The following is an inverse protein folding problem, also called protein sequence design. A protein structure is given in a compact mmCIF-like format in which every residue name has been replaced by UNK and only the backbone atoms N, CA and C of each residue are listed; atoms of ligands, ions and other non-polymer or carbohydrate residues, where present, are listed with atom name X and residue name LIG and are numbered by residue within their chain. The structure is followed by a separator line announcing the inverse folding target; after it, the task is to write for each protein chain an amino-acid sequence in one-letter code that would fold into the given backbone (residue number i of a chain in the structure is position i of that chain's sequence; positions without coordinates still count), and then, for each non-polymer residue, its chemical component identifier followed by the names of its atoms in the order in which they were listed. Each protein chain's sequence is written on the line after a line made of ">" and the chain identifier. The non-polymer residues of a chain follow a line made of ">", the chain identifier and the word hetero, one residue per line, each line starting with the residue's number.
data_IF_879244107672
#
_entry.id   IF_879244107672
#
_cell.length_a   1.000
_cell.length_b   1.000
_cell.length_c   1.000
_cell.angle_alpha   90.00
_cell.angle_beta   90.00
_cell.angle_gamma   90.00
#
_symmetry.space_group_name_H-M   'P 1'
#
loop_
_entity.id
_entity.type
_entity.pdbx_description
1 polymer ?
#
# COMPACT_ATOMS: atom_id res chain seq x y z
N UNK A 1 -16.49 -54.46 46.24
CA UNK A 1 -17.72 -53.03 47.26
C UNK A 1 -18.34 -52.26 46.30
N UNK A 2 -19.31 -52.21 46.20
CA UNK A 2 -20.16 -51.03 45.48
C UNK A 2 -20.30 -49.83 46.54
N UNK A 3 -20.22 -48.60 45.80
CA UNK A 3 -21.03 -47.66 47.03
C UNK A 3 -21.70 -46.23 45.84
N UNK A 4 -22.64 -46.74 45.66
CA UNK A 4 -23.44 -45.38 44.31
C UNK A 4 -24.14 -44.59 44.93
N UNK A 5 -23.37 -43.27 44.97
CA UNK A 5 -24.09 -42.31 45.58
C UNK A 5 -25.47 -41.59 44.22
N UNK A 6 -26.62 -41.21 44.61
CA UNK A 6 -27.88 -40.64 43.81
C UNK A 6 -28.12 -39.89 44.85
N UNK A 7 -28.48 -38.49 44.27
CA UNK A 7 -29.34 -37.28 45.24
C UNK A 7 -30.04 -36.47 43.84
N UNK A 8 -31.42 -36.18 43.92
CA UNK A 8 -32.00 -35.67 43.33
C UNK A 8 -31.78 -34.37 43.39
N UNK A 9 -32.40 -33.95 41.63
CA UNK A 9 -33.63 -32.97 41.35
C UNK A 9 -33.73 -31.89 41.97
N UNK A 10 -33.53 -30.52 42.08
CA UNK A 10 -34.90 -29.81 41.97
C UNK A 10 -35.24 -28.81 40.42
N UNK A 11 -36.21 -28.81 40.21
CA UNK A 11 -36.78 -27.96 39.66
C UNK A 11 -37.54 -26.30 39.90
N UNK A 12 -37.00 -25.61 38.97
CA UNK A 12 -38.01 -24.50 38.67
C UNK A 12 -38.09 -23.36 38.74
N UNK A 13 -37.50 -21.96 38.23
CA UNK A 13 -39.10 -21.98 37.54
C UNK A 13 -38.97 -20.69 35.83
N UNK A 14 -40.14 -20.72 35.15
CA UNK A 14 -40.34 -20.24 33.62
C UNK A 14 -40.63 -18.79 34.42
N UNK A 15 -40.42 -18.02 33.78
CA UNK A 15 -41.05 -16.58 34.01
C UNK A 15 -40.68 -15.84 32.16
N UNK A 16 -41.80 -16.06 31.78
CA UNK A 16 -41.98 -15.82 29.95
C UNK A 16 -43.05 -14.28 30.14
N UNK A 17 -42.57 -13.00 29.93
CA UNK A 17 -43.19 -11.55 29.19
C UNK A 17 -42.03 -10.68 28.98
N UNK A 18 -42.05 -9.86 28.28
CA UNK A 18 -43.07 -10.14 26.89
C UNK A 18 -42.41 -9.01 25.81
N UNK A 19 -42.73 -9.19 24.60
CA UNK A 19 -42.69 -8.34 23.35
C UNK A 19 -42.71 -6.57 23.93
N UNK A 20 -41.90 -5.80 23.29
CA UNK A 20 -42.06 -4.83 22.18
C UNK A 20 -40.83 -4.43 20.96
N UNK A 21 -41.65 -4.01 19.78
CA UNK A 21 -41.29 -4.31 18.30
C UNK A 21 -40.00 -2.96 18.04
N UNK A 22 -38.68 -3.37 17.53
CA UNK A 22 -38.47 -2.64 16.89
C UNK A 22 -37.41 -3.32 16.11
N UNK A 23 -37.68 -3.15 14.80
CA UNK A 23 -37.03 -3.81 13.38
C UNK A 23 -36.03 -3.42 13.21
N UNK A 24 -34.98 -4.38 13.20
CA UNK A 24 -33.92 -3.96 12.03
C UNK A 24 -33.54 -5.18 11.53
N UNK A 25 -33.52 -5.43 10.27
CA UNK A 25 -33.36 -6.25 8.93
C UNK A 25 -31.95 -6.57 8.85
N UNK A 26 -31.23 -7.79 9.34
CA UNK A 26 -29.86 -8.09 8.66
C UNK A 26 -30.04 -9.89 8.86
N UNK A 27 -30.06 -10.10 7.25
CA UNK A 27 -30.39 -11.54 6.90
C UNK A 27 -29.35 -12.98 7.76
N UNK A 28 -29.35 -13.23 8.84
CA UNK A 28 -28.59 -13.94 9.78
C UNK A 28 -29.43 -15.56 9.52
N UNK A 29 -29.07 -16.07 8.50
CA UNK A 29 -28.65 -17.89 8.93
C UNK A 29 -27.67 -18.25 9.02
N UNK A 30 -27.78 -18.59 10.55
CA UNK A 30 -26.74 -19.76 11.51
C UNK A 30 -26.69 -21.01 10.63
N UNK A 31 -25.54 -21.30 9.86
CA UNK A 31 -25.49 -22.55 9.85
C UNK A 31 -23.82 -23.00 10.44
N UNK A 32 -23.44 -23.83 11.40
CA UNK A 32 -22.34 -24.50 10.86
C UNK A 32 -21.12 -24.13 12.64
N UNK A 33 -21.14 -24.45 13.65
CA UNK A 33 -19.89 -24.80 14.41
C UNK A 33 -19.18 -25.54 13.41
N UNK A 34 -18.35 -24.64 12.55
CA UNK A 34 -17.05 -25.38 12.23
C UNK A 34 -15.55 -24.53 12.20
N UNK A 35 -14.70 -24.63 13.36
CA UNK A 35 -13.55 -24.15 13.01
C UNK A 35 -12.57 -24.10 11.90
N UNK A 36 -13.28 -23.29 10.78
CA UNK A 36 -13.16 -23.10 9.40
C UNK A 36 -11.83 -21.89 9.60
N UNK A 37 -10.77 -22.33 9.80
CA UNK A 37 -9.66 -21.61 9.25
C UNK A 37 -9.50 -20.43 8.32
N UNK A 38 -9.60 -18.93 8.91
CA UNK A 38 -10.13 -17.70 8.14
C UNK A 38 -8.75 -17.51 7.80
N UNK A 39 -7.87 -18.01 7.35
CA UNK A 39 -6.50 -17.82 6.38
C UNK A 39 -6.52 -17.20 5.41
N UNK A 40 -7.35 -17.57 4.60
CA UNK A 40 -7.30 -17.68 2.96
C UNK A 40 -7.85 -16.11 2.61
N UNK A 41 -7.80 -15.09 3.07
CA UNK A 41 -8.54 -13.94 2.63
C UNK A 41 -7.67 -12.60 3.03
N UNK A 42 -5.87 -12.96 3.39
CA UNK A 42 -5.14 -11.58 3.39
C UNK A 42 -4.92 -11.50 1.73
N UNK A 43 -5.05 -10.24 0.99
CA UNK A 43 -4.60 -9.54 0.16
C UNK A 43 -3.65 -9.88 0.38
N UNK A 44 -2.37 -9.72 -0.64
CA UNK A 44 -1.04 -10.68 -0.31
C UNK A 44 -0.49 -8.50 -0.06
N UNK A 45 0.07 -8.62 0.60
CA UNK A 45 0.63 -6.88 0.67
C UNK A 45 1.70 -6.44 -0.47
N UNK A 46 1.81 -7.34 -1.43
CA UNK A 46 2.57 -6.91 -2.93
C UNK A 46 1.82 -6.46 -3.74
N UNK A 47 0.57 -6.94 -3.63
CA UNK A 47 -0.38 -6.56 -4.50
C UNK A 47 -1.23 -5.45 -4.39
N UNK A 48 -1.09 -4.69 -3.40
CA UNK A 48 -1.46 -3.35 -2.41
C UNK A 48 -0.41 -2.63 -2.71
N UNK A 49 1.14 -2.93 -2.19
CA UNK A 49 2.07 -2.12 -2.94
C UNK A 49 2.41 -1.80 -4.14
N UNK A 50 1.92 -2.81 -4.96
CA UNK A 50 2.05 -2.10 -6.67
C UNK A 50 0.99 -1.49 -6.88
N UNK A 51 -0.18 -1.17 -6.31
CA UNK A 51 -1.55 -0.66 -6.40
C UNK A 51 -1.06 0.65 -6.10
N UNK A 52 -0.27 1.06 -5.19
CA UNK A 52 -0.27 1.99 -4.22
C UNK A 52 1.60 2.54 -5.03
N UNK A 53 2.30 1.87 -5.62
CA UNK A 53 3.13 2.12 -6.61
C UNK A 53 2.56 3.38 -7.48
N UNK A 54 1.65 2.62 -8.14
CA UNK A 54 0.72 2.52 -9.20
C UNK A 54 0.46 4.19 -9.47
N UNK A 55 0.19 4.65 -8.33
CA UNK A 55 -0.82 5.45 -7.90
C UNK A 55 0.35 6.98 -7.68
N UNK A 56 1.20 6.42 -6.75
CA UNK A 56 2.02 7.51 -6.74
C UNK A 56 3.44 8.01 -8.05
N UNK A 57 3.64 7.19 -8.85
CA UNK A 57 4.06 7.26 -10.02
C UNK A 57 3.44 7.70 -10.67
N UNK A 58 2.14 7.55 -11.03
CA UNK A 58 1.49 8.50 -11.92
C UNK A 58 0.81 9.83 -11.79
N UNK A 59 0.71 10.10 -10.13
CA UNK A 59 1.14 11.41 -9.70
C UNK A 59 1.89 11.92 -10.39
N UNK A 60 3.78 11.30 -9.84
CA UNK A 60 4.67 12.29 -10.15
C UNK A 60 5.02 12.47 -11.98
N UNK A 61 4.67 11.68 -12.74
CA UNK A 61 3.92 11.96 -13.63
C UNK A 61 3.13 12.45 -14.57
N UNK A 62 2.62 12.71 -13.66
CA UNK A 62 1.24 14.02 -13.83
C UNK A 62 1.84 15.13 -13.52
N UNK A 63 2.94 15.32 -12.68
CA UNK A 63 3.18 16.88 -12.09
C UNK A 63 4.15 17.27 -13.13
N UNK A 64 4.94 16.52 -13.50
CA UNK A 64 5.88 16.60 -14.85
C UNK A 64 5.74 16.82 -16.29
N UNK A 65 4.68 16.84 -16.18
CA UNK A 65 3.45 17.54 -17.38
C UNK A 65 3.48 19.28 -17.14
N UNK A 66 4.06 19.52 -16.32
CA UNK A 66 4.28 20.72 -15.93
C UNK A 66 5.83 21.10 -16.66
N UNK A 67 5.68 22.41 -18.35
CA UNK A 67 6.98 22.62 -18.50
C UNK A 67 8.35 23.06 -17.72
N UNK A 68 7.78 23.93 -16.30
CA UNK A 68 8.32 24.22 -15.66
C UNK A 68 9.37 23.25 -14.64
N UNK A 69 8.03 22.27 -13.36
CA UNK A 69 8.74 20.78 -13.36
C UNK A 69 9.50 20.04 -14.59
N UNK A 70 9.07 19.83 -15.66
CA UNK A 70 10.19 19.45 -16.46
C UNK A 70 11.67 19.48 -17.28
N UNK A 71 11.58 21.11 -17.20
CA UNK A 71 12.69 21.74 -16.65
C UNK A 71 13.54 22.00 -15.96
N UNK A 72 12.68 21.68 -14.78
CA UNK A 72 13.75 21.49 -13.34
C UNK A 72 14.15 20.54 -13.43
N UNK A 73 13.34 19.50 -14.09
CA UNK A 73 14.21 17.93 -13.64
C UNK A 73 15.30 17.96 -14.54
N UNK A 74 14.96 18.29 -16.07
CA UNK A 74 16.15 17.84 -17.17
C UNK A 74 16.87 18.77 -16.90
N UNK A 75 17.12 20.16 -15.76
CA UNK A 75 18.19 20.53 -15.41
C UNK A 75 18.55 19.59 -14.19
N UNK A 76 18.49 19.34 -13.40
CA UNK A 76 18.89 18.85 -12.42
C UNK A 76 19.21 17.10 -12.47
N UNK A 77 19.18 16.92 -13.76
CA UNK A 77 19.70 15.55 -14.10
C UNK A 77 21.18 16.05 -15.01
N UNK A 78 21.04 16.89 -15.73
CA UNK A 78 22.17 17.01 -16.72
C UNK A 78 23.18 17.67 -15.59
N UNK A 79 22.85 18.68 -14.65
CA UNK A 79 24.13 19.02 -13.77
C UNK A 79 23.68 18.01 -12.01
N UNK A 80 23.59 16.83 -12.42
CA UNK A 80 23.67 15.60 -11.46
C UNK A 80 23.22 16.18 -9.77
N UNK A 81 22.43 17.47 -9.67
CA UNK A 81 21.96 17.70 -8.60
C UNK A 81 20.26 16.92 -8.15
N UNK A 82 21.39 15.86 -7.31
CA UNK A 82 20.40 14.89 -6.23
C UNK A 82 19.42 15.54 -5.72
N UNK A 83 19.67 16.66 -4.83
CA UNK A 83 18.81 17.14 -4.13
C UNK A 83 17.54 17.98 -4.46
N UNK A 84 17.50 18.16 -5.88
CA UNK A 84 16.64 18.87 -6.96
C UNK A 84 15.88 17.93 -7.24
N UNK A 85 15.90 16.70 -7.48
CA UNK A 85 15.49 15.65 -7.91
C UNK A 85 14.88 15.07 -7.15
N UNK A 86 15.43 14.66 -5.88
CA UNK A 86 14.57 14.03 -4.84
C UNK A 86 13.57 15.09 -4.16
N UNK A 87 13.83 16.35 -3.93
CA UNK A 87 12.57 17.38 -3.73
C UNK A 87 11.52 17.12 -4.70
N UNK A 88 11.68 16.63 -6.53
CA UNK A 88 10.65 16.93 -6.91
C UNK A 88 9.81 15.08 -6.99
N UNK A 89 10.98 13.86 -6.27
CA UNK A 89 9.99 12.38 -6.72
C UNK A 89 9.72 12.09 -5.74
N UNK A 90 9.40 12.92 -4.13
CA UNK A 90 8.74 12.28 -3.24
C UNK A 90 9.75 11.80 -2.20
N UNK A 91 9.40 11.42 -0.90
CA UNK A 91 10.07 10.68 0.13
C UNK A 91 9.94 9.30 -0.18
N UNK A 92 9.23 8.63 -0.64
CA UNK A 92 9.85 7.00 -0.70
C UNK A 92 10.71 6.97 -1.90
N UNK A 93 11.16 7.71 -2.72
CA UNK A 93 11.80 7.77 -3.80
C UNK A 93 13.44 8.18 -3.36
N UNK A 94 14.34 7.81 -4.03
CA UNK A 94 15.93 7.99 -3.77
C UNK A 94 16.31 8.16 -5.33
N UNK A 95 17.72 9.10 -5.02
CA UNK A 95 18.10 8.90 -6.31
C UNK A 95 19.52 7.54 -5.56
N UNK A 96 19.65 6.70 -6.95
CA UNK A 96 21.25 6.30 -6.28
C UNK A 96 21.87 6.51 -7.35
N UNK A 97 22.41 6.66 -8.34
CA UNK A 97 23.50 7.34 -9.05
C UNK A 97 23.02 8.13 -10.55
N UNK A 98 23.98 9.22 -10.52
CA UNK A 98 24.16 9.41 -12.45
C UNK A 98 24.58 8.76 -13.26
N UNK A 99 24.36 8.74 -14.40
CA UNK A 99 25.70 8.13 -15.34
C UNK A 99 25.28 8.77 -16.54
N UNK A 100 26.00 8.22 -17.38
CA UNK A 100 25.67 8.74 -19.18
C UNK A 100 25.61 7.40 -20.23
N UNK A 101 24.40 7.39 -21.10
CA UNK A 101 24.21 5.98 -21.91
C UNK A 101 24.24 7.19 -23.12
N UNK A 102 25.26 6.72 -23.62
CA UNK A 102 25.78 7.51 -25.31
C UNK A 102 26.08 8.96 -24.89
N UNK A 103 24.96 9.69 -25.59
CA UNK A 103 24.87 11.11 -25.65
C UNK A 103 23.76 11.01 -24.84
N UNK A 104 23.57 10.79 -23.78
CA UNK A 104 22.22 11.22 -23.05
C UNK A 104 23.03 11.16 -21.51
N UNK A 105 22.56 12.21 -20.40
CA UNK A 105 22.36 12.44 -19.18
C UNK A 105 21.40 11.46 -18.28
N UNK A 106 22.02 10.71 -17.68
CA UNK A 106 21.26 9.81 -17.12
C UNK A 106 20.46 9.91 -15.01
N UNK A 107 19.63 9.29 -14.33
CA UNK A 107 19.79 9.16 -13.11
C UNK A 107 18.90 7.88 -12.84
N UNK A 108 19.29 7.27 -11.99
CA UNK A 108 18.75 6.24 -11.12
C UNK A 108 18.05 6.25 -10.07
N UNK A 109 16.59 5.93 -10.30
CA UNK A 109 16.05 6.24 -9.18
C UNK A 109 15.28 5.09 -8.67
N UNK A 110 14.99 4.92 -7.48
CA UNK A 110 14.49 3.59 -6.54
C UNK A 110 13.95 4.58 -5.78
N UNK A 111 12.53 3.56 -6.00
CA UNK A 111 11.28 3.80 -4.90
C UNK A 111 10.90 2.81 -4.11
N UNK A 112 10.30 2.88 -2.91
CA UNK A 112 9.83 1.62 -1.94
C UNK A 112 8.10 1.92 -1.72
N UNK A 113 8.04 0.78 -1.91
CA UNK A 113 5.94 1.15 -1.74
C UNK A 113 5.52 0.09 -0.90
N UNK A 114 4.24 -0.02 -0.02
CA UNK A 114 3.57 -1.18 0.38
C UNK A 114 4.03 -0.65 1.97
N UNK A 115 3.12 -1.62 3.03
CA UNK A 115 3.39 -1.95 4.39
C UNK A 115 5.04 -2.80 4.02
N UNK A 116 5.60 -2.02 5.37
CA UNK A 116 7.54 -3.13 5.29
C UNK A 116 8.17 -2.72 3.82
N UNK A 117 8.03 -1.88 3.26
CA UNK A 117 8.86 -1.92 2.10
C UNK A 117 8.66 -2.98 1.10
N UNK A 118 7.53 -3.56 0.82
CA UNK A 118 7.11 -5.09 0.03
C UNK A 118 7.49 -4.77 -1.68
N UNK A 119 7.38 -3.71 -2.31
CA UNK A 119 7.51 -3.36 -3.24
C UNK A 119 8.70 -2.41 -3.58
N UNK A 120 9.99 -2.61 -4.46
CA UNK A 120 10.88 -1.84 -4.87
C UNK A 120 11.12 -1.55 -6.32
N UNK A 121 10.81 -0.38 -7.08
CA UNK A 121 10.72 0.00 -8.17
C UNK A 121 12.15 0.64 -8.88
N UNK A 122 12.69 0.36 -9.60
CA UNK A 122 13.95 1.33 -10.02
C UNK A 122 13.57 1.14 -11.21
N UNK A 123 13.88 2.65 -11.85
CA UNK A 123 14.08 2.92 -13.32
C UNK A 123 15.12 4.14 -13.24
N UNK A 124 15.78 4.30 -14.90
CA UNK A 124 16.13 5.20 -15.37
C UNK A 124 14.86 6.49 -16.11
N UNK A 125 15.75 7.67 -15.95
CA UNK A 125 15.54 8.95 -16.51
C UNK A 125 16.66 9.42 -17.95
N UNK A 126 16.44 9.24 -18.46
CA UNK A 126 17.56 9.83 -19.69
C UNK A 126 17.20 11.15 -20.33
N UNK A 127 17.82 12.00 -20.32
CA UNK A 127 17.74 13.47 -21.19
C UNK A 127 19.04 13.19 -22.14
N UNK A 128 18.62 14.18 -23.15
CA UNK A 128 20.02 14.26 -23.60
C UNK A 128 20.54 15.21 -23.15
N UNK A 129 21.99 15.21 -23.87
CA UNK A 129 23.66 16.24 -22.85
C UNK A 129 22.78 16.87 -23.23
N UNK A 130 23.12 18.28 -22.43
CA UNK A 130 23.22 19.93 -22.76
C UNK A 130 23.63 20.84 -21.37
N UNK A 131 23.16 21.96 -22.15
CA UNK A 131 23.97 23.06 -20.80
C UNK A 131 23.46 23.05 -19.51
N UNK A 132 24.11 22.83 -18.58
CA UNK A 132 23.68 23.35 -17.19
C UNK A 132 23.07 24.69 -16.74
N UNK A 133 23.65 25.59 -17.81
CA UNK A 133 23.52 26.97 -17.31
C UNK A 133 22.33 28.02 -18.37
N UNK A 134 21.66 26.98 -18.93
CA UNK A 134 21.29 27.60 -20.21
C UNK A 134 19.49 27.75 -19.69
N UNK A 135 18.49 28.66 -19.66
CA UNK A 135 17.09 29.06 -19.33
C UNK A 135 17.04 29.93 -20.72
#
# INVERSE_FOLDING_TARGET
>A
MSIKLKVKSVQKVASKSRKSRGARVSNEQMMGNRSGSHCCNQRDGAVEGIQEAGADLSDLFCQLRSPVAAAKLVRAIRCRNRKVIEELIGSNCNVVCFFHQGRMACVRISCVFGNCCDVRITFDICVSMGNCNNF
#
